data_IF_067818867136
#
_entry.id   IF_067818867136
#
_cell.length_a   1.000
_cell.length_b   1.000
_cell.length_c   1.000
_cell.angle_alpha   90.00
_cell.angle_beta   90.00
_cell.angle_gamma   90.00
#
_symmetry.space_group_name_H-M   'P 1'
#
loop_
_entity.id
_entity.type
_entity.pdbx_description
1 polymer ?
#
# COMPACT_ATOMS: atom_id res chain seq x y z
N UNK A 1 29.98 0.54 -3.78
CA UNK A 1 29.04 0.54 -2.54
C UNK A 1 29.95 1.30 -1.31
N UNK A 2 29.02 2.70 -0.67
CA UNK A 2 29.50 3.64 -0.04
C UNK A 2 30.19 2.90 0.89
N UNK A 3 31.45 2.76 1.98
CA UNK A 3 31.45 2.65 3.00
C UNK A 3 30.78 2.99 4.13
N UNK A 4 30.73 1.74 5.14
CA UNK A 4 29.80 2.49 6.09
C UNK A 4 30.52 3.58 6.97
N UNK A 5 30.20 4.46 7.54
CA UNK A 5 30.02 6.03 8.36
C UNK A 5 30.77 5.61 9.75
N UNK A 6 31.61 5.94 9.96
CA UNK A 6 31.82 5.92 11.90
C UNK A 6 30.60 5.33 12.43
N UNK A 7 29.61 6.41 12.84
CA UNK A 7 28.62 5.62 13.38
C UNK A 7 27.56 4.22 13.16
N UNK A 8 28.05 3.25 11.54
CA UNK A 8 27.39 2.73 11.63
C UNK A 8 28.48 1.69 11.48
N UNK A 9 29.67 1.77 11.35
CA UNK A 9 30.82 0.97 12.18
C UNK A 9 30.89 0.64 12.97
N UNK A 10 30.58 1.40 13.91
CA UNK A 10 30.31 1.47 15.86
C UNK A 10 29.31 0.34 15.74
N UNK A 11 28.31 0.43 15.14
CA UNK A 11 27.24 -0.56 15.51
C UNK A 11 27.01 -1.59 15.05
N UNK A 12 27.74 -2.16 13.56
CA UNK A 12 27.95 -3.20 13.38
C UNK A 12 29.19 -4.31 14.61
N UNK A 13 30.02 -3.77 15.13
CA UNK A 13 30.17 -4.11 16.31
C UNK A 13 28.90 -4.85 17.13
N UNK A 14 27.92 -4.24 17.59
CA UNK A 14 27.08 -4.70 18.78
C UNK A 14 26.10 -6.09 17.81
N UNK A 15 26.13 -5.30 16.01
CA UNK A 15 25.77 -6.41 15.96
C UNK A 15 26.47 -7.78 15.58
N UNK A 16 27.68 -7.92 15.23
CA UNK A 16 28.65 -9.26 15.43
C UNK A 16 27.94 -10.05 16.75
N UNK A 17 27.94 -9.33 17.77
CA UNK A 17 27.45 -9.80 19.31
C UNK A 17 25.85 -11.11 19.02
N UNK A 18 25.45 -10.50 18.30
CA UNK A 18 24.05 -10.51 18.27
C UNK A 18 24.13 -12.41 16.92
N UNK A 19 24.71 -11.84 16.35
CA UNK A 19 24.70 -13.10 15.27
C UNK A 19 25.00 -14.36 16.33
N UNK A 20 24.18 -15.69 15.48
CA UNK A 20 24.24 -16.95 16.24
C UNK A 20 25.88 -17.70 15.77
N UNK A 21 25.58 -18.52 16.72
CA UNK A 21 26.61 -19.62 16.80
C UNK A 21 26.73 -19.69 15.19
N UNK A 22 27.76 -19.78 14.76
CA UNK A 22 28.76 -20.28 13.12
C UNK A 22 28.39 -18.98 12.03
N UNK A 23 27.57 -18.12 12.42
CA UNK A 23 28.03 -16.76 11.55
C UNK A 23 29.49 -16.40 12.02
N UNK A 24 30.80 -16.56 11.70
CA UNK A 24 32.02 -15.66 11.52
C UNK A 24 32.01 -14.12 11.13
N UNK A 25 32.62 -13.14 11.64
CA UNK A 25 32.77 -11.84 10.90
C UNK A 25 33.23 -12.04 9.62
N UNK A 26 34.44 -13.05 9.75
CA UNK A 26 35.00 -13.29 8.38
C UNK A 26 33.84 -14.44 7.01
N UNK A 27 32.99 -15.08 7.58
CA UNK A 27 32.26 -15.65 6.51
C UNK A 27 30.98 -14.60 6.29
N UNK A 28 31.23 -13.26 6.44
CA UNK A 28 30.31 -12.43 5.96
C UNK A 28 30.28 -11.78 5.01
N UNK A 29 29.94 -11.74 3.82
CA UNK A 29 29.92 -10.69 2.16
C UNK A 29 29.70 -9.13 3.38
N UNK A 30 30.59 -8.25 2.88
CA UNK A 30 30.41 -7.14 3.09
C UNK A 30 29.02 -6.37 2.72
N UNK A 31 28.13 -7.19 1.45
CA UNK A 31 26.77 -6.74 1.40
C UNK A 31 25.89 -7.19 2.77
N UNK A 32 26.22 -8.63 3.23
CA UNK A 32 25.56 -8.65 4.45
C UNK A 32 25.89 -8.15 5.38
N UNK A 33 27.27 -7.92 6.01
CA UNK A 33 26.94 -6.63 7.04
C UNK A 33 26.64 -5.68 6.82
N UNK A 34 26.81 -5.12 5.29
CA UNK A 34 25.76 -3.45 5.42
C UNK A 34 24.41 -3.61 5.75
N UNK A 35 23.80 -4.83 4.49
CA UNK A 35 22.75 -5.06 5.22
C UNK A 35 21.89 -5.42 6.96
N UNK A 36 22.60 -6.17 7.26
CA UNK A 36 22.43 -6.15 8.43
C UNK A 36 23.07 -5.02 9.69
N UNK A 37 23.81 -4.36 9.22
CA UNK A 37 24.07 -2.86 9.99
C UNK A 37 22.82 -1.90 9.77
N UNK A 38 22.22 -1.67 8.67
CA UNK A 38 21.10 -0.84 7.93
C UNK A 38 19.70 -1.42 8.45
N UNK A 39 19.33 -2.81 8.68
CA UNK A 39 17.84 -2.70 8.93
C UNK A 39 18.15 -4.22 10.14
N UNK A 40 17.53 -3.46 11.37
CA UNK A 40 17.49 -4.44 12.47
C UNK A 40 16.24 -6.07 12.14
N UNK A 41 15.41 -5.25 11.44
CA UNK A 41 14.47 -6.20 10.60
C UNK A 41 14.74 -7.01 10.21
N UNK A 42 15.86 -7.00 9.16
CA UNK A 42 16.20 -8.49 8.25
C UNK A 42 17.79 -8.88 9.21
N UNK A 43 18.22 -8.36 10.44
CA UNK A 43 19.16 -8.82 11.45
C UNK A 43 18.11 -9.91 12.10
N UNK A 44 17.21 -9.68 12.76
CA UNK A 44 16.65 -10.27 13.35
C UNK A 44 15.60 -11.89 12.64
N UNK A 45 15.21 -11.39 11.72
CA UNK A 45 14.50 -12.55 10.77
C UNK A 45 15.62 -12.93 9.76
N UNK A 46 17.35 -12.61 9.63
CA UNK A 46 18.16 -14.09 9.34
C UNK A 46 18.59 -14.66 10.66
N UNK A 47 18.62 -13.89 12.13
CA UNK A 47 18.76 -14.24 13.44
C UNK A 47 17.65 -15.75 13.73
N UNK A 48 16.67 -15.77 13.13
CA UNK A 48 15.47 -16.59 13.20
C UNK A 48 15.49 -17.85 12.36
N UNK A 49 16.06 -17.13 11.27
CA UNK A 49 16.23 -17.83 9.82
C UNK A 49 18.08 -17.57 9.42
N UNK A 50 19.01 -18.35 10.29
CA UNK A 50 20.05 -18.26 9.05
C UNK A 50 20.42 -18.69 7.73
N UNK A 51 19.44 -19.87 7.48
CA UNK A 51 19.47 -20.34 6.10
C UNK A 51 18.94 -19.21 4.85
N UNK A 52 18.72 -18.21 5.40
CA UNK A 52 18.15 -16.76 4.29
C UNK A 52 19.22 -16.31 3.92
N UNK A 53 20.65 -16.16 4.69
CA UNK A 53 21.54 -15.39 4.77
C UNK A 53 22.14 -15.68 3.43
N UNK A 54 22.49 -17.44 3.74
CA UNK A 54 22.73 -18.13 2.43
C UNK A 54 22.58 -18.07 1.41
N UNK A 55 20.91 -17.91 1.44
CA UNK A 55 20.19 -18.10 -0.02
C UNK A 55 20.64 -16.72 -0.24
N UNK A 56 20.48 -16.01 0.06
CA UNK A 56 20.68 -14.12 -0.39
C UNK A 56 22.30 -14.11 -1.30
N UNK A 57 22.85 -14.59 -0.40
CA UNK A 57 24.90 -14.86 -0.95
C UNK A 57 24.68 -15.64 -2.17
N UNK A 58 23.95 -16.72 -2.58
CA UNK A 58 24.50 -17.64 -3.32
C UNK A 58 23.27 -17.21 -4.10
N UNK A 59 22.12 -16.77 -4.04
CA UNK A 59 20.92 -16.03 -5.28
C UNK A 59 20.50 -14.92 -4.96
N UNK A 60 21.72 -13.59 -5.36
CA UNK A 60 20.59 -12.58 -5.00
C UNK A 60 19.79 -12.40 -5.98
N UNK A 61 18.57 -11.52 -4.63
CA UNK A 61 17.51 -10.91 -5.32
C UNK A 61 17.03 -10.44 -6.92
N UNK A 62 16.64 -10.29 -7.91
CA UNK A 62 16.31 -9.94 -8.82
C UNK A 62 15.18 -9.30 -9.60
N UNK A 63 15.23 -8.42 -10.54
CA UNK A 63 13.79 -7.22 -10.50
C UNK A 63 12.82 -8.08 -10.53
N UNK A 64 12.71 -8.91 -11.63
CA UNK A 64 11.45 -9.63 -11.83
C UNK A 64 11.00 -11.41 -11.26
N UNK A 65 11.50 -11.31 -10.13
CA UNK A 65 11.80 -12.29 -8.94
C UNK A 65 10.19 -12.37 -8.51
N UNK A 66 9.40 -10.93 -8.34
CA UNK A 66 8.09 -11.04 -8.35
C UNK A 66 6.89 -12.10 -9.39
N UNK A 67 7.31 -12.66 -10.14
CA UNK A 67 6.50 -13.32 -11.01
C UNK A 67 6.60 -14.69 -10.87
N UNK A 68 7.92 -14.69 -9.62
CA UNK A 68 7.84 -16.45 -8.98
C UNK A 68 6.91 -16.54 -7.33
N UNK A 69 6.82 -15.45 -7.67
CA UNK A 69 5.71 -15.24 -5.77
C UNK A 69 4.84 -16.45 -5.64
N UNK A 70 4.10 -16.42 -6.72
CA UNK A 70 2.48 -17.15 -6.79
C UNK A 70 3.16 -18.47 -7.10
N UNK A 71 3.73 -18.86 -7.90
CA UNK A 71 4.48 -20.71 -7.62
C UNK A 71 5.09 -20.66 -6.03
N UNK A 72 5.82 -20.17 -5.79
CA UNK A 72 6.51 -20.37 -4.31
C UNK A 72 5.69 -20.44 -3.22
N UNK A 73 4.90 -19.59 -3.71
CA UNK A 73 3.69 -19.33 -2.36
C UNK A 73 2.73 -20.76 -2.40
N UNK A 74 2.40 -21.28 -3.98
CA UNK A 74 1.45 -22.77 -3.65
C UNK A 74 2.14 -23.74 -3.48
N UNK A 75 3.56 -23.75 -3.26
CA UNK A 75 4.32 -24.97 -3.27
C UNK A 75 4.20 -24.90 -1.63
N UNK A 76 4.67 -23.80 -1.14
CA UNK A 76 4.20 -23.82 0.60
C UNK A 76 2.96 -24.13 1.06
N UNK A 77 2.27 -23.62 0.39
CA UNK A 77 0.58 -23.85 0.78
C UNK A 77 0.00 -25.49 0.86
N UNK A 78 0.75 -25.86 -0.49
CA UNK A 78 0.81 -27.54 -0.59
C UNK A 78 0.20 -28.20 0.41
N UNK A 79 0.94 -28.01 1.58
CA UNK A 79 0.62 -28.98 2.70
C UNK A 79 -0.10 -28.64 3.74
N UNK A 80 -0.52 -26.76 3.70
CA UNK A 80 -1.24 -26.81 4.42
C UNK A 80 -2.53 -27.18 4.80
N UNK A 81 -3.37 -27.73 5.79
CA UNK A 81 -4.81 -28.58 5.99
C UNK A 81 -5.54 -27.75 6.78
N UNK A 82 -5.12 -26.63 7.72
CA UNK A 82 -5.72 -25.56 8.68
C UNK A 82 -5.71 -24.41 8.44
N UNK A 83 -6.23 -23.63 9.48
CA UNK A 83 -6.35 -22.08 9.50
C UNK A 83 -4.92 -22.12 10.09
N UNK A 84 -4.65 -22.78 11.24
CA UNK A 84 -3.42 -22.32 11.94
C UNK A 84 -2.11 -22.51 10.92
N UNK A 85 -1.93 -23.72 10.89
CA UNK A 85 -1.24 -24.16 9.12
C UNK A 85 -1.20 -23.15 7.99
N UNK A 86 -2.56 -22.33 8.02
CA UNK A 86 -2.28 -21.76 6.93
C UNK A 86 -2.02 -20.26 7.32
N UNK A 87 -2.30 -19.53 8.39
CA UNK A 87 -2.03 -18.00 9.26
C UNK A 87 -0.36 -18.39 9.50
N UNK A 88 0.63 -19.53 9.78
CA UNK A 88 1.96 -19.42 10.03
C UNK A 88 2.61 -19.34 8.43
N UNK A 89 2.13 -20.31 7.36
CA UNK A 89 2.55 -19.99 6.40
C UNK A 89 2.73 -18.86 5.10
N UNK A 90 1.56 -18.19 5.71
CA UNK A 90 1.16 -16.91 5.06
C UNK A 90 2.52 -15.52 5.69
N UNK A 91 2.28 -16.02 7.29
CA UNK A 91 3.63 -14.84 7.93
C UNK A 91 5.21 -15.46 7.39
N UNK A 92 5.46 -16.80 7.53
CA UNK A 92 6.74 -17.16 7.15
C UNK A 92 7.14 -16.59 5.66
N UNK A 93 6.32 -16.85 4.85
CA UNK A 93 6.21 -16.30 3.44
C UNK A 93 6.48 -14.73 3.19
N UNK A 94 5.53 -13.87 4.15
CA UNK A 94 5.62 -12.57 3.96
C UNK A 94 7.40 -12.15 4.61
N UNK A 95 7.63 -12.77 5.47
CA UNK A 95 8.84 -12.39 6.41
C UNK A 95 10.45 -12.82 5.14
N UNK A 96 9.91 -13.95 4.84
CA UNK A 96 10.87 -14.11 3.99
C UNK A 96 11.15 -13.39 2.79
N UNK A 97 10.06 -12.84 1.87
CA UNK A 97 9.95 -12.25 0.34
C UNK A 97 10.56 -10.84 1.22
N UNK A 98 9.86 -10.27 2.05
CA UNK A 98 10.20 -8.81 2.62
C UNK A 98 11.57 -8.77 3.05
N UNK A 99 12.44 -9.85 3.83
CA UNK A 99 14.22 -9.91 3.82
C UNK A 99 14.47 -9.79 2.19
N UNK A 100 14.31 -10.13 1.33
CA UNK A 100 14.96 -10.20 0.30
C UNK A 100 14.32 -8.87 -0.46
N UNK A 101 13.29 -8.22 -0.15
CA UNK A 101 12.86 -7.05 -0.65
C UNK A 101 13.71 -6.00 -0.03
N UNK A 102 14.11 -6.16 1.42
CA UNK A 102 15.16 -5.28 1.84
C UNK A 102 16.52 -4.98 1.68
N UNK A 103 16.77 -6.77 1.17
CA UNK A 103 18.78 -6.75 0.90
C UNK A 103 18.61 -6.01 -0.58
N UNK A 104 17.49 -6.35 -1.57
CA UNK A 104 17.96 -5.59 -2.69
C UNK A 104 17.91 -4.06 -2.72
N UNK A 105 16.84 -3.82 -1.90
CA UNK A 105 16.52 -1.74 -2.01
C UNK A 105 17.55 -1.12 -1.17
N UNK A 106 18.09 -1.90 0.17
CA UNK A 106 19.50 -1.32 0.54
C UNK A 106 20.50 -1.41 0.20
N UNK A 107 20.99 -2.51 -0.98
CA UNK A 107 21.86 -2.56 -1.58
C UNK A 107 21.60 -2.35 -3.19
N UNK A 108 20.92 -1.11 -3.23
CA UNK A 108 20.52 -0.60 -4.37
C UNK A 108 20.76 -1.65 -5.50
N UNK A 109 20.46 -3.02 -5.77
CA UNK A 109 20.37 -4.17 -6.65
C UNK A 109 19.88 -3.94 -7.89
N UNK A 110 17.91 -3.22 -7.25
CA UNK A 110 17.07 -3.21 -8.44
C UNK A 110 16.51 -1.32 -8.14
N UNK A 111 15.78 -1.00 -9.24
CA UNK A 111 15.18 0.42 -9.25
C UNK A 111 14.19 0.59 -8.22
N UNK A 112 13.91 1.67 -7.55
CA UNK A 112 12.43 1.61 -6.89
C UNK A 112 11.57 1.20 -7.04
N UNK A 113 11.01 1.79 -8.53
CA UNK A 113 10.12 0.98 -9.48
C UNK A 113 9.83 0.03 -8.98
N UNK A 114 11.10 -0.98 -9.26
CA UNK A 114 10.53 -2.21 -9.47
C UNK A 114 10.69 -2.80 -7.35
N UNK A 115 11.35 -2.12 -6.56
CA UNK A 115 10.66 -2.12 -5.39
C UNK A 115 9.78 -2.07 -4.66
N UNK A 116 8.57 -0.64 -5.53
CA UNK A 116 7.32 -0.88 -5.35
C UNK A 116 6.73 -1.47 -5.75
N UNK A 117 7.19 -2.41 -6.90
CA UNK A 117 6.03 -3.56 -7.56
C UNK A 117 6.28 -4.69 -7.16
N UNK A 118 7.77 -4.96 -6.52
CA UNK A 118 7.62 -6.46 -5.39
C UNK A 118 7.05 -6.29 -4.30
N UNK A 119 7.25 -5.00 -3.35
CA UNK A 119 6.11 -5.48 -2.31
C UNK A 119 4.67 -5.24 -2.76
N UNK A 120 4.20 -4.61 -3.68
CA UNK A 120 2.68 -4.87 -4.52
C UNK A 120 2.43 -6.01 -4.61
N UNK A 121 3.57 -6.68 -5.56
CA UNK A 121 2.92 -8.09 -5.80
C UNK A 121 3.22 -8.98 -4.77
N UNK A 122 3.53 -9.18 -3.74
CA UNK A 122 3.98 -9.69 -2.25
C UNK A 122 2.30 -9.75 -1.73
N UNK A 123 1.70 -8.26 -1.50
CA UNK A 123 0.98 -8.36 -1.04
C UNK A 123 -0.40 -8.95 -1.68
N UNK A 124 -0.62 -8.42 -3.22
CA UNK A 124 -1.50 -9.15 -3.86
C UNK A 124 -1.35 -10.98 -3.68
N UNK A 125 -0.66 -11.38 -3.85
CA UNK A 125 0.07 -13.20 -3.84
C UNK A 125 -0.15 -13.41 -2.42
N UNK A 126 -0.49 -12.95 -1.01
CA UNK A 126 -0.51 -13.30 0.25
C UNK A 126 -2.36 -13.04 0.27
N UNK A 127 -3.09 -11.89 -0.49
CA UNK A 127 -4.01 -11.39 -0.29
C UNK A 127 -5.08 -12.79 -0.84
N UNK A 128 -4.64 -13.39 -2.44
CA UNK A 128 -5.13 -14.02 -3.26
C UNK A 128 -4.85 -15.75 -2.82
N UNK A 129 -3.60 -15.99 -2.47
CA UNK A 129 -3.49 -17.19 -1.40
C UNK A 129 -4.54 -17.83 -0.54
N UNK A 130 -4.48 -16.68 0.47
CA UNK A 130 -5.47 -16.52 1.69
C UNK A 130 -6.78 -16.87 1.02
N UNK A 131 -7.06 -16.15 0.12
CA UNK A 131 -8.60 -15.91 -0.36
C UNK A 131 -9.41 -16.90 -0.97
N UNK A 132 -8.30 -17.97 -1.59
CA UNK A 132 -8.61 -19.39 -2.46
C UNK A 132 -8.37 -20.40 -1.86
N UNK A 133 -7.28 -20.41 -0.47
CA UNK A 133 -7.72 -21.24 0.55
C UNK A 133 -8.39 -21.39 1.18
N UNK A 134 -9.18 -20.18 1.89
CA UNK A 134 -10.30 -20.14 2.72
C UNK A 134 -11.42 -20.06 1.90
N UNK A 135 -11.91 -19.63 0.77
CA UNK A 135 -12.76 -19.95 -0.07
C UNK A 135 -13.34 -21.75 -0.43
N UNK A 136 -12.27 -22.29 -0.89
CA UNK A 136 -11.83 -24.26 -0.76
C UNK A 136 -12.27 -24.64 0.41
N UNK A 137 -11.74 -24.02 1.62
CA UNK A 137 -11.98 -24.37 2.94
C UNK A 137 -13.72 -24.08 3.36
N UNK A 138 -14.25 -23.29 3.51
CA UNK A 138 -15.36 -22.93 3.50
C UNK A 138 -16.31 -23.56 2.79
N UNK A 139 -15.84 -23.75 1.42
CA UNK A 139 -17.03 -24.46 0.88
C UNK A 139 -17.14 -26.10 1.27
N UNK A 140 -16.13 -26.82 1.58
CA UNK A 140 -15.87 -27.78 2.24
C UNK A 140 -16.93 -27.73 3.45
N UNK A 141 -17.24 -26.60 4.13
CA UNK A 141 -17.40 -26.92 5.52
C UNK A 141 -19.06 -26.28 5.39
N UNK A 142 -19.54 -25.70 4.42
CA UNK A 142 -20.65 -24.80 4.75
C UNK A 142 -21.25 -24.87 2.74
N UNK A 143 -20.90 -25.40 1.94
CA UNK A 143 -20.99 -25.98 0.87
C UNK A 143 -20.67 -24.75 -0.14
N UNK A 144 -20.83 -24.58 -1.59
CA UNK A 144 -20.65 -23.31 -2.44
C UNK A 144 -21.53 -22.38 -2.68
N UNK A 145 -21.19 -21.25 -2.42
CA UNK A 145 -22.36 -20.84 -2.89
C UNK A 145 -22.72 -19.95 -4.12
N UNK A 146 -23.79 -20.40 -4.52
CA UNK A 146 -24.52 -20.23 -6.15
C UNK A 146 -25.24 -19.01 -6.03
N UNK A 147 -25.92 -18.36 -7.41
CA UNK A 147 -26.95 -18.46 -7.58
C UNK A 147 -27.96 -19.21 -7.47
N UNK A 148 -29.05 -18.50 -7.91
CA UNK A 148 -30.19 -19.36 -8.49
C UNK A 148 -30.54 -20.41 -9.08
N UNK A 149 -29.33 -19.81 -10.35
CA UNK A 149 -29.23 -20.74 -11.72
C UNK A 149 -28.25 -22.19 -11.35
N UNK A 150 -27.51 -21.95 -9.99
CA UNK A 150 -26.12 -23.08 -9.57
C UNK A 150 -25.06 -22.07 -10.02
N UNK A 151 -24.96 -21.47 -10.25
CA UNK A 151 -23.56 -20.59 -11.26
C UNK A 151 -22.65 -20.46 -9.34
N UNK A 152 -21.71 -20.95 -9.31
CA UNK A 152 -20.79 -20.84 -8.23
C UNK A 152 -20.43 -19.17 -8.37
N UNK A 153 -20.69 -18.87 -6.98
CA UNK A 153 -20.33 -17.14 -6.81
C UNK A 153 -18.73 -16.76 -6.24
N UNK A 154 -17.70 -16.23 -6.96
CA UNK A 154 -16.60 -16.06 -6.22
C UNK A 154 -16.48 -14.81 -5.26
N UNK A 155 -15.65 -14.88 -4.45
CA UNK A 155 -15.18 -13.36 -3.14
C UNK A 155 -14.66 -12.52 -4.16
N UNK A 156 -15.06 -11.34 -4.34
CA UNK A 156 -13.84 -10.25 -5.32
C UNK A 156 -13.36 -9.40 -4.51
N UNK A 157 -12.21 -9.01 -4.14
CA UNK A 157 -11.31 -8.16 -3.67
C UNK A 157 -10.93 -6.68 -4.15
N UNK A 158 -11.24 -5.90 -3.88
CA UNK A 158 -10.51 -4.45 -4.49
C UNK A 158 -9.48 -4.12 -3.36
N UNK A 159 -7.92 -4.18 -3.83
CA UNK A 159 -6.97 -3.23 -3.08
C UNK A 159 -7.20 -1.66 -3.54
N UNK A 160 -7.37 -0.93 -2.53
CA UNK A 160 -7.63 0.07 -2.97
C UNK A 160 -6.08 0.99 -2.23
N UNK A 161 -6.00 2.61 -2.59
CA UNK A 161 -4.88 3.12 -2.52
C UNK A 161 -3.30 2.90 -3.02
N UNK A 162 -2.26 2.52 -1.95
CA UNK A 162 -1.39 1.81 -2.40
C UNK A 162 -0.97 0.80 -3.34
N UNK A 163 -1.57 -0.40 -2.84
CA UNK A 163 -2.12 -1.08 -3.41
C UNK A 163 -2.57 -1.66 -4.33
N UNK A 164 -3.68 -0.60 -4.53
CA UNK A 164 -4.73 -0.76 -6.10
C UNK A 164 -3.70 0.26 -6.67
N UNK A 165 -3.08 1.10 -6.73
CA UNK A 165 -2.52 1.64 -7.29
C UNK A 165 -0.91 1.01 -7.73
N UNK A 166 -0.65 -0.45 -7.04
CA UNK A 166 0.97 -1.02 -7.48
C UNK A 166 2.03 -0.79 -6.58
N UNK A 167 1.75 0.92 -5.98
CA UNK A 167 3.22 1.31 -5.25
C UNK A 167 2.91 1.42 -3.97
N UNK A 168 2.39 -0.23 -3.25
CA UNK A 168 2.76 -0.61 -1.60
C UNK A 168 4.35 0.16 -1.07
N UNK A 169 4.54 1.00 -0.08
CA UNK A 169 4.98 0.70 0.71
C UNK A 169 5.91 0.24 1.65
N UNK A 170 7.29 -0.41 2.31
CA UNK A 170 7.54 -1.01 3.09
C UNK A 170 7.19 -1.92 3.94
N UNK A 171 6.28 -0.99 5.07
CA UNK A 171 5.05 -1.48 6.21
C UNK A 171 3.98 -0.51 5.76
N UNK A 172 2.93 -0.90 4.88
CA UNK A 172 1.45 -0.65 5.22
C UNK A 172 0.68 -1.13 5.73
N UNK A 173 -0.49 -0.70 5.82
CA UNK A 173 -1.42 -1.30 5.91
C UNK A 173 -2.34 -1.78 4.70
N UNK A 174 -3.10 -3.19 4.08
CA UNK A 174 -4.00 -3.33 3.03
C UNK A 174 -5.16 -2.64 3.18
N UNK A 175 -5.65 -1.83 1.92
CA UNK A 175 -6.67 -1.08 2.27
C UNK A 175 -7.73 -1.83 1.26
N UNK A 176 -9.18 -2.47 2.03
CA UNK A 176 -9.80 -3.36 0.97
C UNK A 176 -11.09 -3.61 0.98
N UNK A 177 -11.66 -4.01 -0.21
CA UNK A 177 -12.94 -3.65 -0.23
C UNK A 177 -13.28 -4.89 -0.76
N UNK A 178 -14.46 -5.60 0.25
CA UNK A 178 -14.71 -7.31 -0.42
C UNK A 178 -16.23 -7.04 -1.44
N UNK A 179 -16.60 -7.76 -2.14
CA UNK A 179 -17.40 -7.98 -2.93
C UNK A 179 -17.99 -9.30 -4.05
N UNK A 180 -19.28 -9.90 -3.66
CA UNK A 180 -19.76 -10.65 -4.75
C UNK A 180 -20.64 -10.67 -5.57
N UNK A 181 -20.97 -11.40 -6.85
CA UNK A 181 -21.82 -10.86 -7.74
C UNK A 181 -23.32 -10.57 -7.30
N UNK A 182 -23.81 -12.10 -7.35
CA UNK A 182 -25.02 -12.18 -7.17
C UNK A 182 -25.54 -13.02 -5.44
N UNK A 183 -26.79 -12.51 -5.50
CA UNK A 183 -27.53 -13.30 -4.34
C UNK A 183 -27.71 -15.08 -4.03
N UNK A 184 -28.16 -15.74 -3.34
CA UNK A 184 -28.22 -17.03 -3.75
C UNK A 184 -28.14 -17.36 -2.49
N UNK A 185 -27.44 -18.85 -2.47
CA UNK A 185 -27.42 -20.07 -1.47
C UNK A 185 -26.59 -21.06 -1.49
N UNK A 186 -25.84 -21.13 -0.58
CA UNK A 186 -25.32 -22.70 -0.66
C UNK A 186 -25.30 -24.01 -0.83
N UNK A 187 -25.22 -24.65 -2.40
CA UNK A 187 -25.34 -25.70 -2.58
C UNK A 187 -23.74 -27.07 -2.14
N UNK A 188 -24.98 -28.34 -1.87
CA UNK A 188 -23.68 -29.16 -1.79
C UNK A 188 -23.19 -29.45 0.28
N UNK A 189 -23.61 -28.04 0.85
CA UNK A 189 -23.63 -28.21 2.22
C UNK A 189 -24.30 -28.76 3.10
N UNK A 190 -24.32 -29.36 4.56
CA UNK A 190 -24.82 -29.60 5.31
C UNK A 190 -26.38 -29.36 5.24
N UNK A 191 -26.43 -27.61 5.43
CA UNK A 191 -27.63 -26.85 5.58
C UNK A 191 -27.09 -25.68 4.43
N UNK A 192 -28.38 -25.01 3.63
CA UNK A 192 -28.41 -23.76 3.32
C UNK A 192 -28.09 -22.77 3.91
N UNK A 193 -26.92 -21.89 3.17
CA UNK A 193 -26.86 -20.49 3.82
C UNK A 193 -26.57 -19.50 2.98
N UNK A 194 -27.40 -18.42 2.90
CA UNK A 194 -27.73 -17.25 2.46
C UNK A 194 -25.99 -17.11 1.88
N UNK A 195 -25.93 -16.24 0.45
CA UNK A 195 -24.80 -15.96 0.24
C UNK A 195 -23.77 -15.11 0.72
N UNK A 196 -24.50 -13.72 1.48
CA UNK A 196 -23.99 -12.80 2.12
C UNK A 196 -23.57 -13.64 3.43
N UNK A 197 -24.32 -14.15 4.25
CA UNK A 197 -23.95 -14.40 5.21
C UNK A 197 -22.68 -15.59 5.22
N UNK A 198 -22.10 -16.11 4.30
CA UNK A 198 -21.19 -17.01 3.60
C UNK A 198 -20.10 -16.24 3.45
N UNK A 199 -20.16 -15.13 2.58
CA UNK A 199 -18.87 -14.27 2.24
C UNK A 199 -18.80 -13.41 3.53
N UNK A 200 -19.55 -13.36 4.42
CA UNK A 200 -19.19 -12.10 5.39
C UNK A 200 -18.49 -12.89 5.91
N UNK A 201 -18.51 -14.57 6.72
CA UNK A 201 -17.63 -15.33 7.53
C UNK A 201 -16.33 -15.59 6.79
N UNK A 202 -16.40 -15.75 5.19
CA UNK A 202 -15.55 -15.65 4.66
C UNK A 202 -14.50 -14.80 4.76
N UNK A 203 -14.99 -13.22 4.46
CA UNK A 203 -14.37 -12.36 4.68
C UNK A 203 -13.36 -12.12 6.42
N UNK A 204 -14.19 -12.28 7.55
CA UNK A 204 -14.08 -11.96 8.76
C UNK A 204 -12.45 -13.20 9.03
N UNK A 205 -12.81 -14.79 7.84
CA UNK A 205 -12.24 -15.44 8.56
C UNK A 205 -10.22 -14.86 7.55
N UNK A 206 -10.77 -14.40 6.35
CA UNK A 206 -9.45 -13.92 5.69
C UNK A 206 -9.01 -12.54 5.40
N UNK A 207 -9.76 -11.46 6.74
CA UNK A 207 -9.16 -11.00 7.76
C UNK A 207 -8.16 -11.24 8.56
N UNK A 208 -8.87 -12.01 9.38
CA UNK A 208 -8.08 -12.74 10.36
C UNK A 208 -6.57 -13.39 10.13
N UNK A 209 -6.91 -14.22 8.79
CA UNK A 209 -5.55 -14.95 8.53
C UNK A 209 -4.97 -13.87 8.20
N UNK A 210 -4.79 -12.80 7.32
CA UNK A 210 -3.72 -11.79 6.88
C UNK A 210 -3.49 -10.79 8.19
N UNK A 211 -4.33 -10.48 9.01
CA UNK A 211 -4.10 -9.43 10.20
C UNK A 211 -3.63 -10.01 11.32
N UNK A 212 -3.91 -10.39 12.04
CA UNK A 212 -4.25 -10.88 13.52
C UNK A 212 -2.59 -11.37 14.14
N UNK A 213 -2.31 -11.09 14.93
CA UNK A 213 -1.12 -11.10 15.97
C UNK A 213 -0.73 -12.45 16.20
N UNK A 214 0.07 -13.26 15.80
CA UNK A 214 0.38 -14.81 16.30
C UNK A 214 1.76 -14.21 16.50
N UNK A 215 2.55 -15.67 17.51
CA UNK A 215 3.93 -15.59 17.51
C UNK A 215 4.74 -15.63 16.14
N UNK A 216 4.27 -16.22 15.19
CA UNK A 216 4.96 -15.40 14.11
C UNK A 216 5.10 -14.27 13.24
N UNK A 217 4.36 -13.09 14.07
CA UNK A 217 3.79 -11.95 13.77
C UNK A 217 2.85 -12.00 13.02
N UNK A 218 2.34 -10.91 12.04
CA UNK A 218 1.28 -10.71 10.90
C UNK A 218 1.54 -10.83 9.68
N UNK A 219 0.58 -11.01 8.51
CA UNK A 219 0.70 -10.69 6.96
C UNK A 219 0.99 -9.29 6.93
N UNK A 220 0.03 -8.84 7.30
CA UNK A 220 -0.86 -7.27 6.72
C UNK A 220 -1.99 -6.94 7.96
N UNK A 221 -1.43 -5.68 8.42
CA UNK A 221 -2.56 -4.92 8.70
C UNK A 221 -3.46 -4.62 7.95
N UNK A 222 -4.90 -4.85 8.04
CA UNK A 222 -6.06 -4.87 7.33
C UNK A 222 -7.11 -3.96 7.45
N UNK A 223 -7.40 -2.66 6.77
CA UNK A 223 -7.99 -1.70 6.72
C UNK A 223 -9.39 -1.84 5.56
N UNK A 224 -10.39 -1.79 6.18
CA UNK A 224 -11.93 -2.01 5.62
C UNK A 224 -12.37 -0.59 5.44
N UNK A 225 -12.36 -0.27 6.23
CA UNK A 225 -12.94 1.68 6.16
C UNK A 225 -13.65 2.39 4.66
N UNK A 226 -12.86 2.02 4.16
CA UNK A 226 -13.10 2.57 2.33
C UNK A 226 -14.24 1.80 2.30
N UNK A 227 -15.03 0.87 2.43
CA UNK A 227 -15.79 -0.25 2.22
C UNK A 227 -17.30 0.71 2.34
N UNK A 228 -18.66 0.87 1.02
CA UNK A 228 -19.53 1.30 1.31
C UNK A 228 -20.18 1.30 3.01
N UNK A 229 -20.84 2.71 3.40
CA UNK A 229 -21.05 2.97 4.54
C UNK A 229 -20.08 2.71 6.06
N UNK A 230 -18.70 2.93 5.44
CA UNK A 230 -17.56 2.67 6.36
C UNK A 230 -17.67 1.47 7.09
N UNK A 231 -17.45 2.12 8.65
CA UNK A 231 -17.22 1.00 10.00
C UNK A 231 -18.86 0.61 10.02
N UNK A 232 -19.82 1.06 9.62
CA UNK A 232 -21.09 0.81 10.38
C UNK A 232 -21.31 -0.02 9.34
N UNK A 233 -21.32 -0.02 7.79
CA UNK A 233 -21.63 -0.69 6.50
C UNK A 233 -21.50 -2.68 6.64
N UNK A 234 -22.34 -3.31 6.22
CA UNK A 234 -21.97 -4.89 5.79
C UNK A 234 -20.05 -4.91 5.62
N UNK A 235 -19.61 -5.92 5.91
CA UNK A 235 -18.41 -6.74 5.34
C UNK A 235 -18.42 -6.64 3.99
N UNK A 236 -19.20 -7.20 3.88
CA UNK A 236 -19.05 -7.49 2.09
C UNK A 236 -20.32 -6.94 1.48
N UNK A 237 -20.21 -6.73 0.02
CA UNK A 237 -21.76 -6.24 -0.11
C UNK A 237 -21.37 -7.17 -1.75
N UNK A 238 -22.93 -7.18 -2.19
CA UNK A 238 -23.58 -8.09 -3.43
C UNK A 238 -22.88 -6.23 -4.87
N UNK A 239 -23.12 -7.08 -5.76
CA UNK A 239 -23.04 -5.72 -6.69
C UNK A 239 -23.71 -5.35 -6.64
N UNK A 240 -25.23 -5.95 -6.71
CA UNK A 240 -26.44 -4.85 -7.04
C UNK A 240 -26.09 -3.76 -5.55
N UNK A 241 -26.08 -4.28 -4.40
CA UNK A 241 -25.64 -3.03 -3.32
C UNK A 241 -24.91 -2.41 -3.46
N UNK A 242 -23.86 -2.62 -4.05
CA UNK A 242 -22.41 -1.98 -4.64
C UNK A 242 -22.86 -0.61 -5.28
N UNK A 243 -23.85 -1.53 -6.23
CA UNK A 243 -24.10 -0.22 -7.65
C UNK A 243 -24.98 0.76 -6.94
N UNK A 244 -26.08 0.47 -6.02
CA UNK A 244 -26.86 1.26 -5.79
C UNK A 244 -26.19 2.72 -4.95
N UNK A 245 -24.90 1.95 -4.32
CA UNK A 245 -24.25 2.83 -3.10
C UNK A 245 -23.81 3.98 -4.10
N UNK A 246 -23.01 3.56 -4.98
CA UNK A 246 -22.38 4.42 -6.00
C UNK A 246 -23.56 5.51 -6.59
N UNK A 247 -24.36 4.86 -7.36
CA UNK A 247 -25.10 5.92 -8.25
C UNK A 247 -25.69 6.79 -7.44
N UNK A 248 -26.53 6.52 -5.81
CA UNK A 248 -27.25 7.01 -5.50
C UNK A 248 -26.46 8.21 -4.23
N UNK A 249 -25.51 7.25 -3.50
CA UNK A 249 -24.96 8.12 -1.96
C UNK A 249 -23.40 8.58 -2.20
N UNK A 250 -22.43 8.00 -3.22
CA UNK A 250 -21.42 8.23 -3.73
C UNK A 250 -20.94 8.95 -3.85
N UNK A 251 -20.25 10.06 -2.87
CA UNK A 251 -19.41 11.13 -2.95
C UNK A 251 -18.09 11.82 -3.64
N UNK A 252 -17.03 12.58 -3.74
CA UNK A 252 -16.61 13.19 -4.84
C UNK A 252 -14.86 12.49 -3.62
N UNK A 253 -15.09 12.35 -2.59
CA UNK A 253 -13.85 11.99 -2.04
C UNK A 253 -13.73 10.55 -2.25
N UNK A 254 -14.44 9.39 -2.42
CA UNK A 254 -15.04 8.13 -2.36
C UNK A 254 -14.33 7.94 -4.07
N UNK A 255 -15.02 9.07 -5.26
CA UNK A 255 -14.17 8.95 -6.49
C UNK A 255 -12.93 8.93 -6.77
N UNK A 256 -12.53 9.91 -5.66
CA UNK A 256 -10.50 10.18 -5.29
C UNK A 256 -9.88 8.68 -4.38
N UNK A 257 -10.72 8.24 -4.02
CA UNK A 257 -10.18 6.67 -3.06
C UNK A 257 -10.54 5.75 -4.38
N UNK A 258 -11.52 5.92 -5.06
CA UNK A 258 -11.76 4.63 -6.38
C UNK A 258 -10.74 4.88 -7.51
N UNK A 259 -10.75 6.24 -7.66
CA UNK A 259 -9.40 5.72 -8.87
C UNK A 259 -8.34 4.80 -8.74
N UNK A 260 -7.56 4.50 -7.55
CA UNK A 260 -6.46 3.45 -7.31
C UNK A 260 -7.54 2.15 -7.31
N UNK A 261 -8.62 1.92 -7.12
CA UNK A 261 -9.09 0.92 -7.03
C UNK A 261 -9.13 -0.10 -7.95
N UNK A 262 -8.17 -1.43 -7.96
CA UNK A 262 -7.95 -2.24 -8.19
C UNK A 262 -8.06 -3.94 -8.28
N UNK A 263 -8.55 -5.21 -9.03
CA UNK A 263 -9.16 -5.99 -8.65
C UNK A 263 -7.77 -6.84 -8.42
N UNK A 264 -7.74 -8.09 -6.93
CA UNK A 264 -6.69 -8.66 -6.96
C UNK A 264 -6.96 -9.80 -7.74
N UNK A 265 -5.85 -10.49 -7.80
CA UNK A 265 -6.14 -11.72 -8.44
C UNK A 265 -5.98 -11.81 -10.20
N UNK A 266 -6.48 -12.90 -10.51
CA UNK A 266 -7.07 -13.06 -12.01
C UNK A 266 -8.28 -12.01 -12.23
N UNK A 267 -8.30 -11.43 -13.53
CA UNK A 267 -9.72 -10.41 -13.42
C UNK A 267 -10.12 -10.53 -15.00
N UNK A 268 -9.81 -11.25 -15.46
CA UNK A 268 -10.27 -11.75 -17.08
C UNK A 268 -11.68 -12.19 -16.74
N UNK A 269 -12.33 -12.80 -15.58
CA UNK A 269 -13.62 -13.45 -15.99
C UNK A 269 -14.89 -12.28 -16.02
N UNK A 270 -16.08 -13.20 -16.17
CA UNK A 270 -17.46 -12.38 -16.27
C UNK A 270 -17.37 -11.14 -15.58
N UNK A 271 -17.36 -11.55 -13.79
CA UNK A 271 -17.60 -10.71 -12.87
C UNK A 271 -16.85 -9.84 -13.14
N UNK A 272 -15.75 -10.02 -12.96
CA UNK A 272 -14.35 -9.12 -13.07
C UNK A 272 -14.53 -8.25 -14.05
N UNK A 273 -14.92 -8.32 -15.26
CA UNK A 273 -15.42 -7.14 -15.96
C UNK A 273 -16.61 -6.75 -15.90
N UNK A 274 -17.70 -7.21 -15.14
CA UNK A 274 -19.16 -6.33 -14.70
C UNK A 274 -19.35 -5.52 -13.70
N UNK A 275 -18.41 -5.81 -12.80
CA UNK A 275 -17.68 -4.93 -11.35
C UNK A 275 -16.84 -3.89 -12.10
N UNK A 276 -15.94 -4.21 -13.00
CA UNK A 276 -15.05 -2.85 -13.20
C UNK A 276 -16.00 -1.73 -14.39
N UNK A 277 -16.78 -2.50 -15.22
CA UNK A 277 -18.10 -1.58 -16.04
C UNK A 277 -18.94 -0.80 -15.03
N UNK A 278 -19.21 -1.78 -14.07
CA UNK A 278 -19.78 -0.73 -13.21
C UNK A 278 -19.34 0.42 -12.15
N UNK A 279 -18.01 0.49 -11.50
CA UNK A 279 -17.24 1.40 -11.28
C UNK A 279 -16.64 2.47 -11.92
N UNK A 280 -16.45 2.16 -13.18
CA UNK A 280 -16.11 3.07 -13.97
C UNK A 280 -17.10 4.49 -14.14
N UNK A 281 -18.10 4.40 -14.65
CA UNK A 281 -18.77 6.16 -14.49
C UNK A 281 -18.71 6.57 -13.57
N UNK A 282 -18.73 5.85 -12.47
CA UNK A 282 -18.89 6.05 -10.79
C UNK A 282 -17.39 7.48 -10.92
N UNK A 283 -16.24 6.39 -11.07
CA UNK A 283 -14.81 6.80 -10.52
C UNK A 283 -14.85 7.92 -11.65
N UNK A 284 -14.71 8.08 -13.01
CA UNK A 284 -14.62 8.94 -14.27
C UNK A 284 -15.21 9.35 -15.06
N UNK A 285 -15.67 10.66 -14.77
CA UNK A 285 -16.98 11.14 -15.16
C UNK A 285 -16.40 11.90 -16.34
N UNK A 286 -17.89 11.87 -17.57
CA UNK A 286 -17.34 12.61 -18.74
C UNK A 286 -17.82 13.70 -19.01
N UNK A 287 -18.49 14.30 -17.98
CA UNK A 287 -18.82 15.60 -17.98
C UNK A 287 -18.32 16.34 -16.87
N UNK A 288 -17.57 17.37 -16.97
CA UNK A 288 -17.55 17.64 -15.34
C UNK A 288 -17.93 19.23 -15.29
N UNK A 289 -18.14 19.63 -14.20
CA UNK A 289 -18.93 20.54 -14.61
C UNK A 289 -18.32 21.91 -13.09
N UNK A 290 -18.52 23.10 -12.59
CA UNK A 290 -18.37 23.62 -11.43
C UNK A 290 -18.19 23.06 -9.87
N UNK A 291 -19.44 22.36 -9.94
CA UNK A 291 -19.14 21.64 -8.39
C UNK A 291 -18.10 20.90 -8.27
N UNK A 292 -17.86 20.02 -9.45
CA UNK A 292 -16.51 18.86 -9.23
C UNK A 292 -15.36 19.66 -8.69
N UNK A 293 -14.91 20.75 -9.16
CA UNK A 293 -13.82 21.84 -9.52
C UNK A 293 -13.67 22.15 -8.11
N UNK A 294 -15.36 23.00 -7.43
CA UNK A 294 -15.08 23.32 -6.18
C UNK A 294 -14.81 22.30 -5.30
N UNK A 295 -15.28 21.12 -5.06
CA UNK A 295 -15.15 20.02 -4.42
C UNK A 295 -13.55 19.31 -4.18
N UNK A 296 -13.03 19.81 -5.66
CA UNK A 296 -11.21 19.81 -5.68
C UNK A 296 -10.72 20.66 -4.87
N UNK A 297 -11.30 21.75 -5.03
CA UNK A 297 -10.46 23.62 -4.27
C UNK A 297 -10.64 22.55 -2.89
N UNK A 298 -11.84 22.03 -2.53
CA UNK A 298 -11.80 21.97 -1.13
C UNK A 298 -11.23 21.18 0.12
N UNK A 299 -10.93 19.91 -0.96
CA UNK A 299 -9.94 18.84 -0.26
C UNK A 299 -8.70 19.59 -1.03
N UNK A 300 -8.11 20.31 -1.74
CA UNK A 300 -6.81 21.00 -1.69
C UNK A 300 -6.50 21.47 -0.77
N UNK A 301 -7.58 22.72 -0.07
CA UNK A 301 -7.72 23.23 1.24
C UNK A 301 -7.54 22.78 2.34
N UNK A 302 -8.52 21.52 2.33
CA UNK A 302 -7.79 20.73 3.64
C UNK A 302 -6.91 20.22 4.18
N UNK A 303 -6.03 19.70 2.84
CA UNK A 303 -4.79 19.21 2.60
C UNK A 303 -3.90 20.49 3.21
N UNK A 304 -4.45 21.71 2.88
CA UNK A 304 -3.13 22.56 2.99
C UNK A 304 -3.55 23.18 4.24
N UNK A 305 -4.86 23.18 4.60
CA UNK A 305 -5.00 23.40 6.64
C UNK A 305 -4.33 22.57 7.51
N UNK A 306 -4.58 20.98 6.83
CA UNK A 306 -3.85 20.30 8.16
C UNK A 306 -2.25 19.96 8.25
N UNK A 307 -1.92 20.58 7.13
CA UNK A 307 -0.19 20.58 6.70
C UNK A 307 0.21 21.85 7.78
N UNK A 308 -0.31 22.83 7.50
CA UNK A 308 -0.14 24.02 8.89
C UNK A 308 -0.88 24.05 10.41
N UNK A 309 -1.46 23.30 10.41
CA UNK A 309 -2.41 23.00 11.67
C UNK A 309 -0.96 22.04 12.17
N UNK A 310 -0.76 20.90 11.83
CA UNK A 310 0.14 19.46 12.44
C UNK A 310 1.84 20.52 12.47
N UNK A 311 1.94 21.50 12.20
CA UNK A 311 3.53 22.08 11.99
C UNK A 311 4.31 20.47 11.34
N UNK A 312 4.28 19.74 10.53
CA UNK A 312 4.89 18.48 10.76
C UNK A 312 5.90 19.18 9.68
N UNK A 313 6.91 18.88 9.94
CA UNK A 313 8.08 19.65 9.36
C UNK A 313 9.57 17.94 8.88
N UNK A 314 9.07 17.21 9.66
CA UNK A 314 10.32 16.27 9.40
C UNK A 314 8.73 14.95 9.04
N UNK A 315 7.93 15.30 8.46
CA UNK A 315 7.18 13.90 8.08
C UNK A 315 7.00 13.76 6.35
N UNK A 316 7.67 13.05 5.72
CA UNK A 316 8.06 12.67 4.40
C UNK A 316 6.25 12.52 3.90
N UNK A 317 5.43 12.12 4.29
CA UNK A 317 4.22 12.21 3.45
C UNK A 317 3.18 13.02 3.93
N UNK A 318 3.05 13.60 4.85
CA UNK A 318 1.84 14.45 5.59
C UNK A 318 2.55 16.48 5.25
N UNK A 319 3.73 16.48 5.22
CA UNK A 319 4.69 17.57 5.55
C UNK A 319 4.35 18.18 3.90
N UNK A 320 4.54 19.83 4.05
CA UNK A 320 4.48 20.19 2.82
C UNK A 320 5.61 19.93 2.12
N UNK A 321 4.50 19.75 0.77
CA UNK A 321 5.43 19.01 -0.63
C UNK A 321 5.93 17.48 -0.45
N UNK A 322 5.00 16.80 0.45
CA UNK A 322 5.38 15.30 0.98
C UNK A 322 4.82 14.63 -0.13
N UNK A 323 4.51 13.41 -0.13
CA UNK A 323 3.85 12.15 -0.60
C UNK A 323 3.07 12.57 -1.04
N UNK A 324 1.80 12.76 -0.29
CA UNK A 324 0.10 13.02 -0.47
C UNK A 324 0.30 14.05 -1.69
N UNK A 325 1.12 15.03 -1.08
CA UNK A 325 0.35 16.43 -1.93
C UNK A 325 0.80 15.89 -3.50
N UNK A 326 1.28 15.31 -3.87
CA UNK A 326 1.59 14.26 -5.08
C UNK A 326 0.86 13.52 -5.71
N UNK A 327 0.80 12.78 -4.66
CA UNK A 327 -0.85 11.68 -5.08
C UNK A 327 -2.16 12.49 -5.31
N UNK A 328 -2.08 13.77 -4.61
CA UNK A 328 -3.19 14.71 -4.67
C UNK A 328 -3.24 15.77 -6.35
N UNK A 329 -2.16 16.12 -6.31
CA UNK A 329 -1.88 16.64 -7.90
C UNK A 329 -2.14 15.51 -9.16
N UNK A 330 -1.46 14.51 -8.99
CA UNK A 330 -1.67 13.57 -10.19
C UNK A 330 -3.43 12.87 -9.83
N UNK A 331 -4.14 12.96 -8.92
CA UNK A 331 -5.18 12.13 -9.09
C UNK A 331 -6.51 13.91 -9.36
N UNK A 332 -5.81 14.87 -9.15
CA UNK A 332 -6.85 15.45 -9.49
C UNK A 332 -6.85 15.49 -11.27
N UNK A 333 -5.86 15.72 -11.87
CA UNK A 333 -6.14 15.07 -13.32
C UNK A 333 -7.19 13.85 -13.59
N UNK A 334 -6.62 13.08 -13.32
CA UNK A 334 -7.45 11.67 -13.36
C UNK A 334 -9.00 12.16 -12.76
N UNK A 335 -9.21 12.99 -12.49
CA UNK A 335 -10.89 13.46 -11.78
C UNK A 335 -11.68 13.97 -12.67
N UNK A 336 -10.43 15.18 -13.56
CA UNK A 336 -11.14 16.14 -13.86
C UNK A 336 -10.94 15.39 -15.69
N UNK A 337 -9.91 14.88 -16.06
CA UNK A 337 -9.88 14.34 -17.42
C UNK A 337 -10.08 13.05 -17.43
N UNK A 338 -9.85 12.14 -17.07
CA UNK A 338 -9.63 10.39 -17.34
C UNK A 338 -11.17 10.05 -17.61
N UNK A 339 -12.38 10.81 -17.49
CA UNK A 339 -13.01 10.52 -18.00
C UNK A 339 -13.41 10.84 -19.79
N UNK A 340 -12.49 11.59 -20.48
CA UNK A 340 -12.51 11.26 -21.69
C UNK A 340 -10.75 11.43 -22.33
N UNK A 341 -10.11 11.11 -21.46
CA UNK A 341 -8.42 10.68 -21.67
C UNK A 341 -8.40 8.90 -20.74
N UNK A 342 -8.51 8.35 -21.44
CA UNK A 342 -8.08 7.07 -21.33
C UNK A 342 -6.90 6.61 -20.78
N UNK A 343 -6.04 7.49 -20.94
CA UNK A 343 -4.10 7.49 -20.10
C UNK A 343 -4.29 7.74 -19.08
N UNK A 344 -5.19 8.60 -18.63
CA UNK A 344 -5.04 9.17 -17.34
C UNK A 344 -6.25 8.00 -16.37
N UNK A 345 -6.61 7.05 -16.92
CA UNK A 345 -7.61 5.64 -15.55
C UNK A 345 -6.55 4.56 -15.40
N UNK A 346 -4.97 4.95 -15.65
CA UNK A 346 -4.24 4.56 -14.84
C UNK A 346 -4.86 3.89 -13.11
N UNK A 347 -4.27 2.92 -12.27
CA UNK A 347 -4.31 2.97 -10.88
C UNK A 347 -2.96 3.49 -10.48
N UNK A 348 -1.96 3.60 -11.36
CA UNK A 348 -0.56 3.86 -11.09
C UNK A 348 -0.39 5.15 -10.96
N UNK A 349 0.37 5.63 -9.76
CA UNK A 349 1.18 7.16 -10.27
C UNK A 349 2.03 7.65 -11.29
N UNK A 350 3.09 7.11 -11.18
CA UNK A 350 4.37 6.59 -12.65
C UNK A 350 3.41 7.02 -13.49
N UNK A 351 2.79 5.84 -14.09
CA UNK A 351 2.34 5.90 -15.67
C UNK A 351 1.38 6.70 -15.88
N UNK A 352 0.37 7.55 -14.97
CA UNK A 352 -0.15 8.63 -14.50
C UNK A 352 0.56 10.17 -15.17
N UNK A 353 1.43 10.41 -14.47
CA UNK A 353 2.38 11.44 -14.63
C UNK A 353 2.97 11.37 -16.46
N UNK A 354 3.26 10.47 -16.55
CA UNK A 354 4.03 10.26 -18.06
C UNK A 354 2.50 10.37 -19.06
N UNK A 355 1.33 10.18 -18.59
CA UNK A 355 0.13 10.78 -19.06
C UNK A 355 0.26 12.00 -19.41
N UNK A 356 0.20 12.45 -18.23
CA UNK A 356 0.29 13.95 -17.47
C UNK A 356 1.12 14.52 -18.88
N UNK A 357 2.34 14.33 -18.55
CA UNK A 357 3.47 15.19 -19.71
C UNK A 357 2.84 14.99 -21.50
N UNK A 358 2.57 13.54 -21.65
CA UNK A 358 2.34 13.56 -23.04
C UNK A 358 1.02 14.08 -23.11
N UNK A 359 0.08 14.35 -22.59
CA UNK A 359 -0.93 15.47 -22.44
C UNK A 359 -1.00 16.89 -22.65
N UNK A 360 0.46 17.23 -22.14
CA UNK A 360 0.87 18.41 -21.92
C UNK A 360 -0.47 19.19 -20.39
N UNK A 361 -0.87 18.76 -19.59
CA UNK A 361 -1.22 18.80 -18.88
C UNK A 361 -0.60 19.41 -17.52
N UNK A 362 0.92 19.78 -17.86
CA UNK A 362 2.02 20.02 -16.62
C UNK A 362 2.92 20.90 -17.74
N UNK A 363 4.10 21.40 -17.29
CA UNK A 363 5.14 21.67 -18.30
C UNK A 363 5.75 20.53 -17.38
N UNK A 364 6.73 19.90 -19.01
CA UNK A 364 7.81 19.16 -18.70
C UNK A 364 8.21 19.47 -17.77
N UNK A 365 9.01 20.20 -17.25
CA UNK A 365 9.93 20.22 -16.06
C UNK A 365 9.34 19.90 -15.27
N UNK A 366 8.05 20.46 -14.74
CA UNK A 366 7.15 19.62 -13.43
C UNK A 366 6.99 18.74 -13.20
N UNK A 367 6.57 18.01 -14.63
CA UNK A 367 6.33 16.69 -14.63
C UNK A 367 7.75 15.55 -13.99
N UNK A 368 8.83 15.69 -14.98
CA UNK A 368 10.00 15.55 -14.30
C UNK A 368 10.55 16.01 -12.98
N UNK A 369 10.23 17.24 -12.17
CA UNK A 369 10.68 17.44 -11.14
C UNK A 369 9.62 16.27 -9.89
N UNK A 370 8.35 16.06 -10.33
CA UNK A 370 7.59 15.73 -9.45
C UNK A 370 7.84 14.39 -9.33
N UNK A 371 8.16 13.02 -10.85
CA UNK A 371 8.57 11.79 -10.49
C UNK A 371 10.08 11.78 -10.11
N UNK A 372 10.63 12.43 -10.15
CA UNK A 372 12.07 12.36 -9.49
C UNK A 372 12.02 12.53 -7.70
N UNK A 373 11.09 13.53 -7.23
CA UNK A 373 10.57 13.99 -5.85
C UNK A 373 10.20 12.69 -5.30
N UNK A 374 8.89 12.15 -6.16
CA UNK A 374 7.94 10.65 -5.75
C UNK A 374 9.38 9.69 -5.60
N UNK A 375 10.09 9.62 -6.08
CA UNK A 375 11.01 8.16 -6.19
C UNK A 375 11.87 8.37 -5.34
N UNK A 376 12.49 9.64 -5.11
CA UNK A 376 13.25 9.99 -3.49
C UNK A 376 12.24 10.02 -2.38
N UNK A 377 11.00 10.12 -2.22
CA UNK A 377 10.56 10.11 -0.89
C UNK A 377 9.89 8.90 -0.98
N UNK A 378 9.68 7.98 -2.12
CA UNK A 378 8.98 6.49 -1.66
C UNK A 378 10.49 5.81 -1.92
N UNK A 379 11.68 6.13 -1.52
CA UNK A 379 12.69 5.41 -1.47
C UNK A 379 13.11 5.62 -0.33
N UNK A 380 13.07 6.66 0.60
CA UNK A 380 13.29 7.64 1.79
C UNK A 380 12.50 6.66 2.66
N UNK A 381 11.02 6.99 2.54
CA UNK A 381 9.88 6.26 3.11
C UNK A 381 10.46 4.50 3.21
N UNK A 382 10.41 3.72 1.94
CA UNK A 382 10.53 2.17 2.30
C UNK A 382 11.81 2.00 3.09
N UNK A 383 13.03 2.76 2.89
CA UNK A 383 14.54 2.83 3.49
C UNK A 383 14.31 2.84 5.11
N UNK A 384 13.52 3.70 5.56
CA UNK A 384 12.45 4.27 6.71
C UNK A 384 12.29 3.05 7.61
N UNK A 385 10.94 2.61 6.77
CA UNK A 385 10.49 1.95 7.61
C UNK A 385 11.33 0.31 7.37
N UNK A 386 11.93 -0.11 6.19
CA UNK A 386 13.15 -1.16 6.50
C UNK A 386 13.77 -1.36 7.31
N UNK A 387 13.76 -0.71 8.48
CA UNK A 387 14.88 -0.53 9.30
C UNK A 387 14.62 -1.79 10.34
N UNK A 388 13.10 -1.04 10.67
CA UNK A 388 12.55 -2.06 11.90
C UNK A 388 11.25 -2.48 11.37
N UNK A 389 11.08 -2.54 9.70
CA UNK A 389 9.94 -2.72 9.74
C UNK A 389 8.30 -2.55 10.00
N UNK A 390 8.46 -1.18 10.47
CA UNK A 390 7.51 -0.11 11.07
C UNK A 390 7.18 1.08 10.26
N UNK A 391 5.89 0.93 10.55
CA UNK A 391 4.83 2.21 9.89
C UNK A 391 4.94 3.52 10.42
N UNK A 392 6.19 4.01 10.21
CA UNK A 392 6.60 5.66 10.11
C UNK A 392 6.61 6.14 8.77
N UNK A 393 6.56 7.56 8.99
CA UNK A 393 6.52 8.05 8.06
C UNK A 393 7.59 9.57 8.18
N UNK A 394 8.20 9.34 9.91
CA UNK A 394 8.58 10.53 10.52
C UNK A 394 10.06 10.26 10.49
N UNK A 395 10.85 11.51 9.93
CA UNK A 395 12.25 11.06 9.91
C UNK A 395 13.19 11.18 11.29
N UNK A 396 13.80 10.53 11.68
CA UNK A 396 14.10 9.75 12.95
C UNK A 396 15.08 11.05 13.45
N UNK A 397 14.89 11.02 14.75
CA UNK A 397 15.89 11.89 15.46
C UNK A 397 17.02 11.49 16.13
N UNK A 398 17.28 10.12 15.99
CA UNK A 398 18.61 9.58 16.53
C UNK A 398 19.48 9.49 15.66
N UNK A 399 20.96 9.92 15.57
CA UNK A 399 22.64 9.69 14.93
C UNK A 399 22.39 8.06 14.35
N UNK A 400 21.92 7.12 14.63
CA UNK A 400 21.78 6.08 14.02
C UNK A 400 20.97 5.63 13.11
N UNK A 401 19.58 5.99 13.03
CA UNK A 401 18.75 5.73 12.23
C UNK A 401 19.07 6.92 10.88
N UNK A 402 19.77 8.59 11.33
CA UNK A 402 20.13 9.25 10.53
C UNK A 402 21.54 9.20 9.71
N UNK A 403 22.11 7.86 10.17
CA UNK A 403 23.27 7.57 9.56
C UNK A 403 22.82 6.32 8.37
N UNK A 404 22.18 5.74 8.81
CA UNK A 404 21.36 4.19 8.15
C UNK A 404 20.57 4.98 7.05
N UNK A 405 19.84 6.08 6.93
CA UNK A 405 19.66 6.54 5.98
C UNK A 405 20.23 7.68 4.81
N UNK A 406 21.20 8.16 5.36
CA UNK A 406 22.07 9.20 4.43
C UNK A 406 22.72 7.80 3.90
N UNK A 407 23.09 6.86 4.60
CA UNK A 407 24.03 5.80 3.93
C UNK A 407 23.18 5.11 2.33
N UNK A 408 22.07 4.51 3.01
CA UNK A 408 21.18 4.00 2.23
C UNK A 408 20.46 4.75 0.48
N UNK A 409 20.17 5.95 1.19
CA UNK A 409 20.20 7.22 0.10
C UNK A 409 21.40 7.60 -1.06
N UNK A 410 22.35 7.23 -0.15
CA UNK A 410 23.69 7.25 -0.83
C UNK A 410 24.09 8.84 -0.83
N UNK A 411 23.92 9.58 0.25
CA UNK A 411 24.36 10.86 0.61
C UNK A 411 25.54 10.63 1.51
N UNK A 412 26.41 11.25 1.31
CA UNK A 412 27.62 11.46 1.87
C UNK A 412 27.53 11.96 3.98
N UNK A 413 26.25 12.17 4.46
CA UNK A 413 25.82 12.75 5.29
C UNK A 413 24.41 13.32 5.72
N UNK A 414 23.81 13.16 6.88
CA UNK A 414 22.68 13.63 7.31
C UNK A 414 22.27 15.07 6.68
N UNK A 415 23.10 16.15 6.61
CA UNK A 415 22.58 17.49 6.37
C UNK A 415 22.52 17.72 4.59
N UNK A 416 23.39 16.49 4.10
CA UNK A 416 22.96 16.69 2.68
C UNK A 416 21.83 16.05 2.39
N UNK A 417 21.33 14.93 2.91
CA UNK A 417 20.04 14.25 2.72
C UNK A 417 19.06 14.81 2.83
N UNK A 418 18.97 15.78 4.16
CA UNK A 418 18.06 16.70 4.30
C UNK A 418 17.93 17.78 3.36
N UNK A 419 19.02 18.28 2.80
CA UNK A 419 19.08 19.54 1.76
C UNK A 419 18.16 19.08 0.20
N UNK A 420 18.90 17.66 -0.32
CA UNK A 420 17.99 17.08 -1.06
C UNK A 420 16.52 16.94 -0.57
N UNK A 421 16.00 16.40 0.21
CA UNK A 421 14.94 16.07 0.66
C UNK A 421 14.02 17.85 0.38
N UNK A 422 14.48 18.51 1.33
CA UNK A 422 14.07 19.74 1.12
C UNK A 422 13.80 20.91 -0.25
N UNK A 423 15.08 20.48 -1.58
CA UNK A 423 14.85 20.98 -2.79
C UNK A 423 13.70 19.94 -3.31
N UNK A 424 13.51 18.72 -2.84
CA UNK A 424 12.62 17.98 -3.46
C UNK A 424 11.20 18.13 -3.09
N UNK A 425 10.70 18.61 -1.69
CA UNK A 425 9.51 18.96 -1.24
C UNK A 425 9.07 20.11 -1.96
N UNK A 426 10.01 21.52 -1.74
CA UNK A 426 9.72 22.40 -2.59
C UNK A 426 9.38 22.34 -3.75
N UNK A 427 10.14 21.68 -4.80
CA UNK A 427 9.58 21.94 -6.12
C UNK A 427 7.85 21.09 -5.93
N UNK A 428 7.71 19.94 -5.09
CA UNK A 428 6.27 19.46 -5.40
C UNK A 428 5.19 20.67 -4.80
N UNK A 429 5.68 21.25 -3.46
CA UNK A 429 5.23 22.36 -2.88
C UNK A 429 4.74 23.22 -3.67
N UNK A 430 5.83 23.74 -4.67
CA UNK A 430 5.51 24.66 -6.00
C UNK A 430 4.32 24.62 -6.61
N UNK A 431 4.49 23.18 -7.13
CA UNK A 431 3.40 22.55 -8.07
C UNK A 431 1.96 22.64 -7.41
N UNK A 432 2.13 22.04 -6.24
CA UNK A 432 0.74 21.95 -5.20
C UNK A 432 -0.06 23.24 -5.59
N UNK A 433 0.71 24.48 -5.17
CA UNK A 433 -0.06 25.64 -4.85
C UNK A 433 -0.75 26.46 -6.22
N UNK A 434 -0.07 25.77 -6.53
CA UNK A 434 -0.51 26.31 -8.76
C UNK A 434 -1.32 25.26 -9.10
N UNK A 435 -2.06 24.23 -8.62
CA UNK A 435 -3.00 23.42 -9.15
C UNK A 435 -3.88 23.93 -8.49
N UNK A 436 -4.82 23.92 -9.56
CA UNK A 436 -6.26 24.40 -9.70
C UNK A 436 -6.29 25.99 -8.89
N UNK A 437 -6.08 26.75 -9.30
CA UNK A 437 -5.94 28.22 -8.78
C UNK A 437 -7.06 28.50 -7.54
N UNK A 438 -6.51 29.17 -6.35
CA UNK A 438 -7.49 29.31 -4.84
C UNK A 438 -8.37 30.27 -5.16
N UNK A 439 -9.42 29.60 -4.66
CA UNK A 439 -10.77 30.68 -4.46
C UNK A 439 -10.59 31.92 -3.50
N UNK A 440 -10.65 33.03 -3.67
CA UNK A 440 -10.19 34.11 -3.45
C UNK A 440 -11.70 34.12 -2.33
N UNK A 441 -12.34 33.38 -2.35
CA UNK A 441 -13.45 33.39 -1.11
C UNK A 441 -13.53 32.89 -0.26
N UNK A 442 -12.64 32.69 0.92
CA UNK A 442 -12.86 32.01 2.34
C UNK A 442 -14.01 32.91 2.87
N UNK A 443 -15.06 32.96 2.81
CA UNK A 443 -15.28 33.74 3.80
C UNK A 443 -16.41 32.36 5.12
N UNK A 444 -15.91 32.98 6.34
CA UNK A 444 -15.83 32.03 7.31
C UNK A 444 -17.40 31.27 7.55
N UNK A 445 -18.31 31.30 6.59
CA UNK A 445 -20.08 30.95 7.67
C UNK A 445 -20.84 30.45 6.73
N UNK A 446 -20.47 29.33 5.63
CA UNK A 446 -20.69 27.90 5.24
C UNK A 446 -19.84 26.82 6.23
N UNK A 447 -18.87 27.09 6.93
CA UNK A 447 -18.17 26.21 7.45
C UNK A 447 -18.46 24.93 8.56
N UNK A 448 -19.68 25.44 9.00
CA UNK A 448 -20.20 24.50 10.14
C UNK A 448 -20.77 23.23 9.90
N UNK A 449 -21.12 23.25 8.56
CA UNK A 449 -22.56 21.89 8.08
C UNK A 449 -21.48 20.76 7.75
N UNK A 450 -19.82 21.02 7.66
CA UNK A 450 -19.35 19.50 6.70
C UNK A 450 -18.88 18.70 7.66
N UNK A 451 -19.55 18.59 9.03
CA UNK A 451 -18.62 17.87 10.07
C UNK A 451 -18.16 16.76 10.29
N UNK A 452 -19.41 15.07 9.48
CA UNK A 452 -19.37 14.33 9.96
C UNK A 452 -18.34 13.36 8.61
N UNK A 453 -17.37 14.25 7.95
CA UNK A 453 -16.40 14.01 7.18
C UNK A 453 -15.08 13.41 7.46
N UNK A 454 -14.77 14.52 8.50
CA UNK A 454 -13.81 15.12 9.24
C UNK A 454 -12.50 13.54 9.53
N UNK A 455 -13.93 12.59 10.37
CA UNK A 455 -13.46 11.26 10.85
C UNK A 455 -13.49 10.50 9.95
N UNK A 456 -13.92 10.05 8.78
CA UNK A 456 -14.08 9.10 8.00
C UNK A 456 -12.69 9.36 7.23
N UNK A 457 -12.35 10.43 6.83
CA UNK A 457 -10.80 11.08 6.00
C UNK A 457 -10.00 11.02 6.75
N UNK A 458 -10.07 11.45 7.93
CA UNK A 458 -9.09 12.10 9.26
C UNK A 458 -8.79 10.04 9.55
N UNK A 459 -9.94 8.92 10.19
CA UNK A 459 -9.48 8.08 10.51
C UNK A 459 -8.56 6.84 9.74
N UNK A 460 -9.43 7.11 8.03
CA UNK A 460 -8.92 5.81 7.49
C UNK A 460 -7.85 6.36 7.72
N UNK A 461 -6.47 7.73 7.53
CA UNK A 461 -5.34 7.99 7.52
C UNK A 461 -5.21 8.48 8.63
N UNK A 462 -5.63 7.91 10.37
CA UNK A 462 -5.11 8.70 11.54
C UNK A 462 -5.52 7.64 12.67
N UNK A 463 -4.43 6.81 13.02
CA UNK A 463 -4.75 6.21 14.26
C UNK A 463 -3.35 5.31 14.22
N UNK A 464 -2.40 5.37 14.40
CA UNK A 464 -1.07 4.61 15.30
C UNK A 464 0.06 5.46 15.71
N UNK A 465 0.26 6.64 15.64
CA UNK A 465 1.05 7.02 16.09
C UNK A 465 1.18 8.12 17.32
N UNK A 466 0.02 7.56 18.38
CA UNK A 466 0.57 7.57 19.94
C UNK A 466 -0.40 6.39 20.33
N UNK A 467 1.04 5.19 20.48
CA UNK A 467 0.41 4.19 21.82
C UNK A 467 1.86 3.45 21.87
N UNK A 468 2.54 4.59 22.98
CA UNK A 468 4.02 3.82 23.46
C UNK A 468 3.28 2.24 24.07
N UNK A 469 3.65 1.39 23.65
CA UNK A 469 3.55 0.09 24.33
C UNK A 469 4.46 -0.05 25.48
N UNK A 470 3.90 -0.17 26.54
CA UNK A 470 4.15 -0.73 28.08
C UNK A 470 4.74 -2.11 27.65
#
# INVERSE_FOLDING_TARGET
MTPLSSPLSQYWQTVVERLPEGFTETSLSVQAKSVLTFSDFALDSVIAHPEWLAELESASPQADEWRHYAGWLQEALAGVCDDASLMRELRFFRRRIMVRIAWAQTLSLVDDETILQQLSHLAETLIVGARDWLYAACCREWGTPCNPQGVPQPLLILGMGKLGGGELNFSSDIDLIFAWPEHGETRGGRRELDNAQFFTRLGQRLIKALDQPTMDGFVYRVDMRLRPFGDSGPLVLSFAALEDYYQEQGRDWERYAMVKARLMGDNDDAWSRELRAMLRPFVFRRYIDFSVIQSLRNMKGMIAREVRRRGLKDNIKLGAGGIREIEFIVQVFQLIRGGREPSLQSRSLLPTLDAIAALHLLPENDVAQLRVAYLFLRRLENLLQSINDEQTQTLPADDLNRARLAWGMKAENWPQLVGELTDHMANVRRVFNELIGDDEADTPQEEERSEPWREVWQDALQEDDSTPVL
#
